data_IF_467155677739
#
_entry.id   IF_467155677739
#
_cell.length_a   1.000
_cell.length_b   1.000
_cell.length_c   1.000
_cell.angle_alpha   90.00
_cell.angle_beta   90.00
_cell.angle_gamma   90.00
#
_symmetry.space_group_name_H-M   'P 1'
#
loop_
_entity.id
_entity.type
_entity.pdbx_description
1 polymer ?
#
# COMPACT_ATOMS: atom_id res chain seq x y z
N UNK A 1 -8.49 -14.28 -0.28
CA UNK A 1 -8.35 -15.02 1.21
C UNK A 1 -9.56 -15.43 1.08
N UNK A 2 -10.08 -16.54 1.70
CA UNK A 2 -11.75 -17.02 2.32
C UNK A 2 -11.59 -16.16 3.72
N UNK A 3 -13.12 -15.85 3.91
CA UNK A 3 -13.24 -15.09 4.56
C UNK A 3 -12.95 -15.69 6.08
N UNK A 4 -12.82 -17.01 6.27
CA UNK A 4 -12.61 -17.37 7.72
C UNK A 4 -11.20 -16.94 8.72
N UNK A 5 -10.25 -16.57 7.86
CA UNK A 5 -8.98 -15.61 8.96
C UNK A 5 -9.34 -14.47 8.92
N UNK A 6 -10.15 -13.46 9.06
CA UNK A 6 -10.64 -12.30 9.09
C UNK A 6 -11.22 -11.72 10.60
N UNK A 7 -10.71 -12.71 11.67
CA UNK A 7 -11.39 -13.10 12.69
C UNK A 7 -10.66 -12.21 13.86
N UNK A 8 -9.08 -11.42 13.51
CA UNK A 8 -8.05 -10.98 14.64
C UNK A 8 -8.13 -9.67 13.85
N UNK A 9 -8.48 -9.40 12.50
CA UNK A 9 -8.84 -8.24 11.78
C UNK A 9 -9.74 -7.16 12.46
N UNK A 10 -10.95 -7.76 12.72
CA UNK A 10 -12.32 -7.90 12.95
C UNK A 10 -12.66 -7.21 14.38
N UNK A 11 -12.01 -8.24 15.35
CA UNK A 11 -11.63 -8.23 16.82
C UNK A 11 -10.89 -6.96 17.15
N UNK A 12 -9.89 -6.41 16.67
CA UNK A 12 -8.84 -4.94 16.57
C UNK A 12 -9.82 -4.01 15.86
N UNK A 13 -10.57 -4.09 14.96
CA UNK A 13 -11.31 -2.78 14.16
C UNK A 13 -12.56 -2.94 15.66
N UNK A 14 -12.96 -3.70 16.14
CA UNK A 14 -13.80 -3.37 17.31
C UNK A 14 -13.71 -2.84 18.67
N UNK A 15 -12.73 -3.18 18.87
CA UNK A 15 -11.47 -2.62 20.21
C UNK A 15 -11.14 -1.45 19.88
N UNK A 16 -10.96 -1.10 18.72
CA UNK A 16 -10.41 0.58 18.73
C UNK A 16 -11.03 1.76 18.20
N UNK A 17 -12.27 0.76 17.94
CA UNK A 17 -14.02 1.59 16.52
C UNK A 17 -13.76 3.36 16.96
N UNK A 18 -14.03 3.66 18.63
CA UNK A 18 -14.43 4.79 18.89
C UNK A 18 -13.12 5.83 18.89
N UNK A 19 -12.25 5.23 18.49
CA UNK A 19 -10.81 6.02 17.93
C UNK A 19 -10.13 5.83 16.56
N UNK A 20 -10.76 5.25 15.60
CA UNK A 20 -10.77 5.17 14.61
C UNK A 20 -11.16 6.51 13.48
N UNK A 21 -9.95 6.97 12.98
CA UNK A 21 -10.31 8.43 12.12
C UNK A 21 -10.46 7.67 10.71
N UNK A 22 -11.50 7.36 9.84
CA UNK A 22 -11.71 6.86 8.45
C UNK A 22 -11.02 7.81 7.57
N UNK A 23 -10.25 7.16 6.44
CA UNK A 23 -10.59 8.23 5.30
C UNK A 23 -10.28 7.63 4.29
N UNK A 24 -10.59 8.22 2.72
CA UNK A 24 -10.49 7.92 1.68
C UNK A 24 -8.98 8.27 0.64
N UNK A 25 -8.81 7.10 -0.42
CA UNK A 25 -8.18 7.81 -1.11
C UNK A 25 -8.26 9.20 -1.79
N UNK A 26 -7.32 10.23 -2.06
CA UNK A 26 -7.51 11.30 -2.25
C UNK A 26 -7.98 12.77 -1.11
N UNK A 27 -7.79 11.96 0.00
CA UNK A 27 -8.42 13.23 1.24
C UNK A 27 -7.02 13.68 1.25
N UNK A 28 -7.49 14.83 2.00
CA UNK A 28 -5.75 15.60 2.62
C UNK A 28 -5.88 15.15 4.16
N UNK A 29 -4.75 14.50 4.56
CA UNK A 29 -4.91 14.37 5.71
C UNK A 29 -4.31 15.05 6.86
N UNK A 30 -3.72 15.03 7.52
CA UNK A 30 -2.68 16.55 8.82
C UNK A 30 -1.74 16.03 8.25
N UNK A 31 -1.24 17.44 8.46
CA UNK A 31 0.30 17.69 8.03
C UNK A 31 0.79 17.27 6.80
N UNK A 32 -0.31 17.80 5.70
CA UNK A 32 -0.39 17.97 4.30
C UNK A 32 -0.02 16.01 3.87
N UNK A 33 -0.54 15.16 4.34
CA UNK A 33 -0.27 13.97 3.85
C UNK A 33 -1.29 13.22 2.91
N UNK A 34 -0.97 13.16 1.74
CA UNK A 34 -1.50 12.95 0.53
C UNK A 34 -2.06 10.94 0.83
N UNK A 35 -2.79 10.18 1.07
CA UNK A 35 -3.21 8.53 0.83
C UNK A 35 -3.75 8.35 -1.04
N UNK A 36 -2.78 7.77 -1.47
CA UNK A 36 -2.85 7.17 -2.72
C UNK A 36 -3.53 5.77 -2.66
N UNK A 37 -4.68 5.50 -3.57
CA UNK A 37 -5.08 4.22 -3.66
C UNK A 37 -4.10 3.61 -4.24
N UNK A 38 -3.79 2.01 -3.84
CA UNK A 38 -3.00 1.18 -4.14
C UNK A 38 -3.64 -0.53 -3.57
N UNK A 39 -4.71 -0.35 -4.51
CA UNK A 39 -5.74 -1.98 -3.56
C UNK A 39 -5.12 -3.03 -4.56
N UNK A 40 -5.19 -4.14 -3.64
CA UNK A 40 -4.31 -4.79 -4.20
C UNK A 40 -4.16 -6.43 -3.14
N UNK A 41 -2.75 -5.80 -2.56
CA UNK A 41 -2.00 -6.48 -1.75
C UNK A 41 -3.50 -6.68 -0.47
N UNK A 42 -3.89 -5.93 -0.06
CA UNK A 42 -5.37 -5.36 0.52
C UNK A 42 -6.36 -4.81 0.07
N UNK A 43 -8.05 -4.90 0.43
CA UNK A 43 -8.92 -4.07 -0.18
C UNK A 43 -8.26 -2.81 -0.11
N UNK A 44 -7.56 -2.46 1.20
CA UNK A 44 -7.57 -1.14 1.76
C UNK A 44 -5.99 -0.44 1.54
N UNK A 45 -5.58 -1.28 0.81
CA UNK A 45 -4.11 -0.96 0.77
C UNK A 45 -3.81 0.64 0.55
N UNK A 46 -3.15 1.07 0.91
CA UNK A 46 -3.01 2.60 0.76
C UNK A 46 -1.57 3.23 1.00
N UNK A 47 -1.14 3.92 -0.12
CA UNK A 47 0.60 4.49 -0.38
C UNK A 47 0.23 6.31 -0.07
N UNK A 48 1.21 6.48 0.81
CA UNK A 48 1.10 7.77 1.24
C UNK A 48 2.14 8.88 1.09
N UNK A 49 1.70 9.67 0.83
CA UNK A 49 2.71 10.41 -0.12
C UNK A 49 2.61 12.04 1.23
N UNK A 50 3.78 12.53 1.17
CA UNK A 50 4.04 13.79 2.14
C UNK A 50 5.71 13.97 1.22
N UNK A 51 5.46 15.90 0.43
CA UNK A 51 6.41 16.02 -0.13
C UNK A 51 7.00 14.90 -1.05
N UNK A 52 8.52 15.04 -1.24
CA UNK A 52 9.01 13.85 -2.12
C UNK A 52 9.08 12.82 -1.75
N UNK A 53 8.61 12.44 -0.70
CA UNK A 53 8.73 11.05 -0.02
C UNK A 53 7.47 10.37 -0.49
N UNK A 54 7.62 8.72 -0.54
CA UNK A 54 6.24 7.84 -1.21
C UNK A 54 6.07 6.41 -0.39
N UNK A 55 5.71 6.81 0.86
CA UNK A 55 5.29 5.44 1.76
C UNK A 55 4.32 4.90 0.82
N UNK A 56 5.17 3.42 0.71
CA UNK A 56 4.33 2.37 -0.50
C UNK A 56 4.45 1.43 0.51
N UNK A 57 4.40 1.33 1.82
CA UNK A 57 3.63 -0.09 2.18
C UNK A 57 4.44 -1.12 1.80
N UNK A 58 3.45 -2.08 1.81
CA UNK A 58 3.49 -4.02 1.33
C UNK A 58 3.39 -3.99 -0.33
N UNK A 59 3.75 -2.68 -1.53
CA UNK A 59 3.44 -2.98 -2.67
C UNK A 59 4.35 -4.01 -3.05
N UNK A 60 5.64 -4.14 -2.24
CA UNK A 60 6.45 -4.98 -2.80
C UNK A 60 6.92 -5.57 -1.88
N UNK A 61 7.34 -7.05 -1.64
CA UNK A 61 7.87 -7.64 -0.54
C UNK A 61 9.33 -8.43 -1.41
N UNK A 62 9.57 -8.68 -2.49
CA UNK A 62 11.03 -8.88 -2.97
C UNK A 62 11.27 -7.81 -4.37
N UNK A 63 12.00 -6.74 -3.61
CA UNK A 63 12.07 -5.58 -4.56
C UNK A 63 12.98 -5.94 -5.40
N UNK A 64 14.13 -6.56 -5.32
CA UNK A 64 14.86 -6.72 -5.92
C UNK A 64 14.43 -7.59 -7.16
N UNK A 65 13.40 -8.32 -7.51
CA UNK A 65 12.67 -8.98 -8.23
C UNK A 65 11.10 -8.24 -9.16
N UNK A 66 10.63 -7.32 -8.02
CA UNK A 66 9.37 -7.02 -8.41
C UNK A 66 9.54 -5.22 -9.27
N UNK A 67 11.07 -5.07 -9.02
CA UNK A 67 11.25 -3.69 -9.25
C UNK A 67 11.70 -3.35 -10.67
N UNK A 68 12.02 -5.09 -11.07
CA UNK A 68 12.50 -5.16 -12.62
C UNK A 68 11.62 -6.28 -12.95
N UNK A 69 10.68 -6.58 -12.54
CA UNK A 69 9.34 -7.59 -12.95
C UNK A 69 8.23 -7.16 -12.05
N UNK A 70 8.00 -5.88 -12.30
CA UNK A 70 6.68 -5.39 -11.66
C UNK A 70 5.55 -6.15 -11.57
N UNK A 71 5.25 -6.94 -12.97
CA UNK A 71 4.25 -8.25 -12.62
C UNK A 71 4.38 -9.21 -12.39
N UNK A 72 5.36 -9.36 -11.05
CA UNK A 72 5.20 -10.98 -10.33
C UNK A 72 4.83 -9.75 -9.00
N UNK A 73 3.90 -11.03 -8.31
CA UNK A 73 3.16 -10.54 -7.33
C UNK A 73 3.25 -11.47 -6.18
N UNK A 74 3.35 -10.78 -4.70
CA UNK A 74 3.37 -11.59 -3.74
C UNK A 74 2.71 -13.01 -3.40
N UNK A 75 2.60 -14.03 -2.55
CA UNK A 75 1.77 -14.66 -2.18
C UNK A 75 0.66 -14.22 -1.28
N UNK A 76 0.85 -13.30 -0.69
CA UNK A 76 0.10 -12.30 0.20
C UNK A 76 -0.56 -11.71 -0.54
N UNK A 77 -0.63 -11.03 -1.43
CA UNK A 77 -1.40 -10.40 -2.29
C UNK A 77 -3.08 -11.03 -2.33
N UNK A 78 -4.10 -10.07 -1.58
CA UNK A 78 -5.19 -10.72 -1.73
C UNK A 78 -6.04 -11.16 -3.23
N UNK A 79 -5.83 -9.84 -4.21
CA UNK A 79 -5.81 -9.33 -5.26
C UNK A 79 -5.05 -9.11 -6.22
N UNK A 80 -4.13 -10.32 -6.82
CA UNK A 80 -2.69 -10.32 -7.73
C UNK A 80 -3.03 -9.40 -8.53
N UNK A 81 -4.02 -9.61 -9.55
CA UNK A 81 -4.41 -8.36 -10.24
C UNK A 81 -4.02 -7.01 -10.34
N UNK A 82 -4.62 -6.64 -9.14
CA UNK A 82 -4.76 -5.10 -8.85
C UNK A 82 -3.97 -5.20 -8.15
N UNK A 83 -2.85 -6.26 -7.72
CA UNK A 83 -1.59 -5.54 -6.51
C UNK A 83 -0.71 -5.68 -7.47
N UNK A 84 -0.69 -5.85 -8.96
CA UNK A 84 0.23 -5.62 -10.55
C UNK A 84 -0.12 -4.26 -10.76
N UNK A 85 -1.52 -4.07 -11.09
CA UNK A 85 -2.09 -2.72 -11.78
C UNK A 85 -1.25 -1.92 -10.57
N UNK A 86 -1.85 -1.69 -9.32
CA UNK A 86 -1.12 -0.92 -8.21
C UNK A 86 0.21 -0.59 -8.36
N UNK A 87 0.96 -1.73 -8.02
CA UNK A 87 2.53 -1.24 -8.21
C UNK A 87 2.83 -0.90 -9.37
N UNK A 88 2.38 -0.96 -10.76
CA UNK A 88 2.67 -0.64 -12.02
C UNK A 88 2.91 1.19 -12.22
N UNK A 89 1.37 1.20 -11.69
CA UNK A 89 0.59 2.55 -11.38
C UNK A 89 1.27 3.73 -10.52
N UNK A 90 1.88 2.93 -9.28
CA UNK A 90 2.53 3.68 -8.34
C UNK A 90 4.32 3.91 -8.77
N UNK A 91 4.59 2.65 -9.11
CA UNK A 91 6.21 2.97 -9.73
C UNK A 91 5.99 4.13 -10.99
N UNK A 92 5.40 4.27 -11.81
CA UNK A 92 5.25 5.21 -12.94
C UNK A 92 4.99 6.62 -11.86
N UNK A 93 4.41 6.78 -11.13
CA UNK A 93 3.65 7.96 -10.87
C UNK A 93 5.30 8.52 -9.68
N UNK A 94 6.12 7.56 -9.39
CA UNK A 94 7.03 7.97 -8.51
C UNK A 94 7.47 8.48 -9.70
N UNK A 95 7.91 7.87 -10.48
CA UNK A 95 9.23 8.16 -11.54
C UNK A 95 8.52 9.81 -12.37
N UNK A 96 7.14 10.10 -12.40
CA UNK A 96 6.91 11.27 -12.97
C UNK A 96 7.08 12.30 -12.37
N UNK A 97 7.22 11.89 -11.15
CA UNK A 97 7.10 13.11 -9.92
C UNK A 97 8.01 13.39 -9.35
N UNK A 98 9.29 12.56 -9.74
CA UNK A 98 10.41 12.66 -9.00
C UNK A 98 10.55 12.06 -7.43
N UNK A 99 9.43 11.01 -7.02
CA UNK A 99 9.89 10.91 -5.43
C UNK A 99 10.49 9.63 -5.18
N UNK A 100 10.83 9.61 -4.07
CA UNK A 100 11.43 8.32 -3.31
C UNK A 100 10.49 7.35 -2.88
N UNK A 101 10.52 6.13 -2.97
CA UNK A 101 9.66 5.14 -2.48
C UNK A 101 10.52 4.16 -1.01
N UNK A 102 9.53 4.63 0.06
CA UNK A 102 9.80 3.84 1.00
C UNK A 102 9.00 2.62 1.16
N UNK A 103 9.56 1.46 1.52
CA UNK A 103 8.55 0.42 1.35
C UNK A 103 9.00 -0.79 2.80
N UNK A 104 8.20 -1.20 3.56
CA UNK A 104 7.98 -2.21 4.81
C UNK A 104 9.04 -3.16 4.48
N UNK A 105 9.16 -3.12 3.37
CA UNK A 105 9.86 -4.81 3.12
C UNK A 105 11.29 -4.47 1.65
N UNK A 106 11.62 -2.91 1.66
CA UNK A 106 12.75 -2.64 1.29
C UNK A 106 14.22 -3.05 2.02
N UNK A 107 15.39 -3.39 1.05
CA UNK A 107 16.71 -3.17 2.61
C UNK A 107 16.83 -2.45 3.01
N UNK A 108 17.47 -2.00 3.71
CA UNK A 108 17.77 -1.15 4.97
C UNK A 108 18.08 0.18 4.32
N UNK A 109 18.14 1.66 4.64
CA UNK A 109 18.36 2.79 4.18
C UNK A 109 19.87 2.23 4.00
#
# INVERSE_FOLDING_TARGET
MPNEQNGGAKAMMDIYKDQLQLFNAGDTLMCGILPIAAYGHTPGHTVFQKDSMLIVGDLMHGVALQSVHPEYYARYDMDKEKSVAARKHIMQYAKEKGLTMYGMHFPKP
#
